data_IF_080793122345
#
_entry.id   IF_080793122345
#
_cell.length_a   1.000
_cell.length_b   1.000
_cell.length_c   1.000
_cell.angle_alpha   90.00
_cell.angle_beta   90.00
_cell.angle_gamma   90.00
#
_symmetry.space_group_name_H-M   'P 1'
#
loop_
_entity.id
_entity.type
_entity.pdbx_description
1 polymer ?
#
# COMPACT_ATOMS: atom_id res chain seq x y z
N UNK A 1 1.92 10.27 -5.46
CA UNK A 1 0.41 9.54 -6.46
C UNK A 1 -0.70 10.41 -6.42
N UNK A 2 -0.96 11.03 -5.03
CA UNK A 2 -2.30 11.77 -5.26
C UNK A 2 -1.98 12.79 -6.18
N UNK A 3 -0.75 13.80 -5.90
CA UNK A 3 -1.28 14.88 -6.48
C UNK A 3 -0.99 14.66 -8.17
N UNK A 4 -0.47 13.36 -9.13
CA UNK A 4 -0.66 12.78 -10.25
C UNK A 4 -2.17 12.26 -10.50
N UNK A 5 -2.98 12.37 -9.85
CA UNK A 5 -4.59 11.78 -10.31
C UNK A 5 -5.11 12.45 -11.49
N UNK A 6 -5.09 11.90 -12.63
CA UNK A 6 -5.88 12.66 -13.77
C UNK A 6 -7.11 13.64 -13.61
N UNK A 7 -7.35 14.62 -13.76
CA UNK A 7 -8.43 14.95 -13.66
C UNK A 7 -9.50 14.44 -14.15
N UNK A 8 -9.30 13.53 -15.77
CA UNK A 8 -10.93 12.76 -16.73
C UNK A 8 -11.43 11.58 -15.50
N UNK A 9 -10.34 10.78 -14.72
CA UNK A 9 -10.37 9.78 -14.07
C UNK A 9 -10.95 10.23 -12.72
N UNK A 10 -12.34 9.51 -12.60
CA UNK A 10 -13.45 9.97 -11.52
C UNK A 10 -13.36 8.66 -10.69
N UNK A 11 -13.09 8.80 -9.85
CA UNK A 11 -12.25 7.75 -8.52
C UNK A 11 -13.37 7.97 -7.20
N UNK A 12 -13.43 7.04 -6.54
CA UNK A 12 -13.19 6.94 -4.68
C UNK A 12 -12.03 6.75 -4.12
N UNK A 13 -11.45 7.74 -3.34
CA UNK A 13 -10.87 7.21 -2.65
C UNK A 13 -10.80 7.01 -1.53
N UNK A 14 -10.11 6.11 -0.74
CA UNK A 14 -10.43 5.75 0.95
C UNK A 14 -8.65 5.73 1.28
N UNK A 15 -8.50 7.02 2.43
CA UNK A 15 -7.48 7.24 3.29
C UNK A 15 -7.16 7.23 4.55
N UNK A 16 -6.01 6.54 4.91
CA UNK A 16 -5.96 6.92 6.79
C UNK A 16 -4.74 8.43 6.93
N UNK A 17 -4.65 8.88 6.07
CA UNK A 17 -3.82 10.22 5.89
C UNK A 17 -4.33 11.43 5.93
N UNK A 18 -4.63 11.91 6.95
CA UNK A 18 -5.12 13.48 6.81
C UNK A 18 -4.48 14.44 5.33
N UNK A 19 -3.16 14.16 5.18
CA UNK A 19 -2.01 15.19 4.55
C UNK A 19 -2.77 14.11 2.98
N UNK A 20 -3.24 13.16 2.63
CA UNK A 20 -3.80 12.92 1.41
C UNK A 20 -4.79 13.06 1.13
N UNK A 21 -6.10 13.37 2.56
CA UNK A 21 -7.29 13.72 2.50
C UNK A 21 -7.61 15.05 1.60
N UNK A 22 -6.35 15.61 2.53
CA UNK A 22 -6.51 17.39 2.25
C UNK A 22 -6.01 17.40 0.59
N UNK A 23 -5.06 16.91 0.37
CA UNK A 23 -4.21 17.18 -1.33
C UNK A 23 -6.26 16.50 -2.27
N UNK A 24 -6.80 15.42 -2.13
CA UNK A 24 -7.53 14.98 -2.45
C UNK A 24 -9.05 15.60 -3.06
N UNK A 25 -9.17 15.49 -1.51
CA UNK A 25 -11.05 16.75 -1.03
C UNK A 25 -11.38 17.85 -2.23
N UNK A 26 -10.21 18.33 -2.71
CA UNK A 26 -10.36 19.80 -3.42
C UNK A 26 -10.49 19.29 -4.91
N UNK A 27 -10.12 17.67 -5.10
CA UNK A 27 -10.92 17.90 -6.90
C UNK A 27 -11.90 17.01 -7.05
N UNK A 28 -12.79 17.73 -7.74
CA UNK A 28 -13.76 17.61 -8.28
C UNK A 28 -14.58 16.52 -8.92
N UNK A 29 -13.18 15.94 -9.62
CA UNK A 29 -13.12 14.51 -9.78
C UNK A 29 -13.24 13.10 -8.52
N UNK A 30 -12.43 13.59 -7.73
CA UNK A 30 -12.71 12.49 -6.78
C UNK A 30 -13.58 12.82 -5.33
N UNK A 31 -13.82 11.86 -5.26
CA UNK A 31 -14.81 11.10 -3.40
C UNK A 31 -14.08 10.62 -2.95
N UNK A 32 -13.45 11.39 -1.38
CA UNK A 32 -13.12 11.13 -0.58
C UNK A 32 -13.58 10.29 0.75
N UNK A 33 -13.30 9.07 1.26
CA UNK A 33 -13.60 8.44 2.65
C UNK A 33 -11.81 8.68 3.58
N UNK A 34 -12.45 9.45 4.71
CA UNK A 34 -11.13 9.52 5.25
C UNK A 34 -11.21 8.27 6.40
N UNK A 35 -10.27 7.56 6.56
CA UNK A 35 -10.76 6.43 7.71
C UNK A 35 -9.90 7.27 9.06
N UNK A 36 -10.78 7.51 9.99
CA UNK A 36 -10.42 8.17 11.04
C UNK A 36 -9.59 7.49 12.21
N UNK A 37 -9.77 8.02 13.65
CA UNK A 37 -8.85 7.19 14.71
C UNK A 37 -8.56 8.19 15.24
N UNK A 38 -7.39 7.68 15.82
CA UNK A 38 -6.12 8.65 16.71
C UNK A 38 -5.25 8.39 15.66
N UNK A 39 -4.68 9.99 15.69
CA UNK A 39 -3.78 10.58 14.59
C UNK A 39 -2.16 10.21 14.85
N UNK A 40 -1.57 9.95 14.60
CA UNK A 40 0.12 9.88 14.80
C UNK A 40 0.68 11.68 14.47
N UNK A 41 1.66 11.18 15.26
CA UNK A 41 2.34 12.66 14.55
C UNK A 41 2.33 12.94 13.52
N UNK A 42 2.64 12.31 12.52
CA UNK A 42 2.22 12.28 10.44
C UNK A 42 1.17 12.28 10.15
N UNK A 43 -0.09 12.65 11.33
CA UNK A 43 -1.20 12.92 10.50
C UNK A 43 -2.13 11.29 9.73
N UNK A 44 -1.11 10.12 11.05
CA UNK A 44 -2.29 8.69 9.87
C UNK A 44 -2.96 8.24 11.27
N UNK A 45 -4.18 7.26 10.97
CA UNK A 45 -4.92 6.47 11.65
C UNK A 45 -4.57 5.21 11.58
N UNK A 46 -4.03 4.34 12.38
CA UNK A 46 -4.20 2.66 11.78
C UNK A 46 -4.74 2.46 13.43
N UNK A 47 -5.49 2.84 14.31
CA UNK A 47 -6.53 2.27 15.14
C UNK A 47 -7.41 1.27 15.15
N UNK A 48 -8.16 1.28 16.34
CA UNK A 48 -9.25 0.01 15.91
C UNK A 48 -10.56 0.35 15.75
N UNK A 49 -10.28 1.86 15.40
CA UNK A 49 -11.50 2.89 15.08
C UNK A 49 -11.51 2.52 13.61
N UNK A 50 -10.25 2.61 12.97
CA UNK A 50 -9.78 2.77 11.15
C UNK A 50 -9.87 1.46 10.96
N UNK A 51 -9.72 0.51 11.70
CA UNK A 51 -9.94 -0.60 11.21
C UNK A 51 -11.39 -1.90 11.22
N UNK A 52 -12.08 -1.08 12.31
CA UNK A 52 -13.91 -1.37 11.99
C UNK A 52 -14.26 -0.56 11.32
N UNK A 53 -13.86 0.54 10.83
CA UNK A 53 -14.11 1.36 9.17
C UNK A 53 -13.86 0.40 7.84
N UNK A 54 -12.86 -0.13 8.28
CA UNK A 54 -11.91 -1.05 7.06
C UNK A 54 -13.00 -2.00 6.82
N UNK A 55 -13.33 -2.63 7.59
CA UNK A 55 -14.40 -4.17 8.02
C UNK A 55 -16.13 -3.42 7.13
N UNK A 56 -16.00 -2.50 6.99
CA UNK A 56 -17.34 -1.96 6.32
C UNK A 56 -17.22 -1.45 4.91
N UNK A 57 -15.98 -1.74 4.17
CA UNK A 57 -15.98 -0.98 2.64
C UNK A 57 -15.02 -2.04 2.09
N UNK A 58 -15.26 -2.40 0.63
CA UNK A 58 -14.28 -3.03 -0.03
C UNK A 58 -13.68 -2.26 -1.13
N UNK A 59 -12.53 -2.44 -1.29
CA UNK A 59 -11.64 -1.98 -2.40
C UNK A 59 -11.41 -2.89 -3.75
N UNK A 60 -11.23 -2.06 -4.31
CA UNK A 60 -10.81 -2.19 -6.34
C UNK A 60 -9.56 -2.95 -6.12
N UNK A 61 -8.87 -1.67 -5.80
CA UNK A 61 -7.12 -1.91 -5.91
C UNK A 61 -7.15 -1.32 -4.41
N UNK A 62 -5.96 -1.82 -3.73
CA UNK A 62 -5.20 -1.14 -2.67
C UNK A 62 -3.79 -1.13 -3.09
N UNK A 63 -3.51 -0.10 -2.82
CA UNK A 63 -1.86 0.47 -2.89
C UNK A 63 -1.29 0.35 -1.62
N UNK A 64 0.13 -0.09 -1.67
CA UNK A 64 0.39 -0.51 -0.03
C UNK A 64 1.87 -0.32 -0.19
N UNK A 65 2.48 0.29 0.78
CA UNK A 65 4.06 0.05 0.74
C UNK A 65 4.74 -0.01 2.43
N UNK A 66 5.59 -0.80 2.86
CA UNK A 66 6.13 -1.56 4.16
C UNK A 66 7.24 -0.47 4.45
N UNK A 67 8.35 -0.83 5.53
CA UNK A 67 9.47 -0.90 5.21
C UNK A 67 10.24 -1.32 4.28
N UNK A 68 10.05 -2.72 4.18
CA UNK A 68 11.28 -3.39 3.07
C UNK A 68 10.00 -4.61 2.58
N UNK A 69 10.37 -4.88 1.93
CA UNK A 69 9.63 -6.31 0.84
C UNK A 69 10.87 -7.76 0.88
N UNK A 70 10.34 -8.90 1.42
CA UNK A 70 11.66 -10.01 0.62
C UNK A 70 10.48 -10.94 0.28
N UNK A 71 10.92 -11.81 -0.67
CA UNK A 71 10.52 -12.95 -1.24
C UNK A 71 9.57 -14.21 -0.29
N UNK A 72 10.71 -14.32 0.64
CA UNK A 72 10.51 -14.83 1.79
C UNK A 72 9.67 -14.95 2.73
N UNK A 73 9.95 -13.45 3.48
CA UNK A 73 9.58 -12.92 4.93
C UNK A 73 8.28 -12.10 4.66
N UNK A 74 8.15 -11.59 2.99
CA UNK A 74 6.80 -10.97 2.87
C UNK A 74 7.18 -9.31 3.20
N UNK A 75 6.20 -8.66 3.69
CA UNK A 75 5.80 -7.39 3.32
C UNK A 75 6.54 -6.87 5.13
N UNK A 76 7.02 -6.07 5.58
CA UNK A 76 7.83 -6.08 7.11
C UNK A 76 7.86 -4.70 7.78
N UNK A 77 7.71 -4.32 8.90
CA UNK A 77 7.55 -2.91 8.89
C UNK A 77 8.29 -2.97 10.45
N UNK A 78 8.53 -2.08 11.13
CA UNK A 78 9.70 -2.01 12.69
C UNK A 78 8.72 -2.18 13.84
N UNK A 79 7.26 -2.17 13.77
CA UNK A 79 6.72 -1.65 14.84
C UNK A 79 5.28 -2.85 14.53
N UNK A 80 4.58 -3.58 15.48
CA UNK A 80 4.36 -4.25 15.29
C UNK A 80 2.28 -3.90 15.53
N UNK A 81 2.68 -2.57 15.67
CA UNK A 81 1.12 -1.71 16.02
C UNK A 81 0.12 -1.87 14.77
N UNK A 82 0.35 -1.55 14.18
CA UNK A 82 -0.18 -1.21 12.42
C UNK A 82 -0.28 -2.87 11.57
N UNK A 83 0.19 -4.09 12.13
CA UNK A 83 -0.49 -5.31 11.39
C UNK A 83 -1.65 -5.44 11.45
N UNK A 84 -2.53 -5.40 11.68
CA UNK A 84 -3.95 -5.53 12.06
C UNK A 84 -4.56 -4.53 10.97
N UNK A 85 -3.86 -3.29 11.30
CA UNK A 85 -4.40 -2.60 10.27
C UNK A 85 -4.48 -3.08 8.48
N UNK A 86 -3.16 -3.01 8.51
CA UNK A 86 -3.04 -3.60 7.15
C UNK A 86 -3.57 -4.62 6.62
N UNK A 87 -2.97 -6.05 7.65
CA UNK A 87 -3.88 -7.32 7.24
C UNK A 87 -5.59 -7.02 6.52
N UNK A 88 -6.96 -5.89 7.50
CA UNK A 88 -7.78 -5.86 7.21
C UNK A 88 -7.91 -4.82 5.72
N UNK A 89 -6.73 -4.23 5.81
CA UNK A 89 -7.24 -3.38 3.76
C UNK A 89 -7.03 -4.40 3.08
N UNK A 90 -5.86 -5.38 3.12
CA UNK A 90 -5.82 -6.30 2.39
C UNK A 90 -6.54 -7.50 2.35
N UNK A 91 -7.09 -7.83 3.57
CA UNK A 91 -8.30 -8.64 3.35
C UNK A 91 -9.33 -7.92 2.47
N UNK A 92 -10.22 -6.97 2.17
CA UNK A 92 -11.35 -5.94 2.33
C UNK A 92 -10.42 -5.60 0.54
N UNK A 93 -9.72 -6.12 -0.10
CA UNK A 93 -9.02 -5.36 -1.08
C UNK A 93 -9.69 -6.70 -2.30
N UNK A 94 -9.86 -6.30 -3.49
CA UNK A 94 -10.21 -7.48 -5.03
C UNK A 94 -8.16 -7.73 -5.16
N UNK A 95 -8.00 -6.14 -5.43
CA UNK A 95 -6.19 -6.12 -5.64
C UNK A 95 -5.37 -5.60 -5.06
N UNK A 96 -4.43 -6.12 -4.64
CA UNK A 96 -3.28 -5.50 -3.78
C UNK A 96 -2.26 -5.02 -4.56
N UNK A 97 -1.53 -3.66 -4.71
CA UNK A 97 -0.56 -3.53 -5.13
C UNK A 97 0.90 -3.18 -4.65
N UNK A 98 1.61 -3.71 -4.81
CA UNK A 98 3.17 -3.26 -3.66
C UNK A 98 3.85 -1.62 -4.28
N UNK A 99 3.83 -0.76 -3.83
CA UNK A 99 4.66 -0.04 -4.41
C UNK A 99 6.03 0.32 -3.36
N UNK A 100 7.36 -0.50 -3.90
CA UNK A 100 8.34 -0.49 -3.94
C UNK A 100 9.25 0.30 -4.24
N UNK A 101 10.19 1.16 -3.64
CA UNK A 101 11.65 2.03 -4.32
C UNK A 101 12.69 0.38 -4.73
N UNK A 102 13.62 0.48 -5.34
CA UNK A 102 14.14 -0.37 -5.18
C UNK A 102 15.38 -0.98 -4.08
N UNK A 103 15.83 0.14 -3.19
CA UNK A 103 15.23 0.38 -2.08
C UNK A 103 14.91 -0.88 -0.96
N UNK A 104 13.97 -0.56 -0.97
CA UNK A 104 12.89 -1.53 -0.23
C UNK A 104 12.74 -3.24 -0.25
N UNK A 105 13.35 -3.82 -1.87
CA UNK A 105 13.04 -4.63 -2.26
C UNK A 105 14.52 -6.06 -1.70
N UNK A 106 14.15 -7.15 -1.25
CA UNK A 106 15.05 -7.73 -0.97
C UNK A 106 15.64 -8.13 0.80
N UNK A 107 15.29 -7.45 0.80
CA UNK A 107 15.37 -7.03 2.76
C UNK A 107 14.26 -6.72 3.72
N UNK A 108 14.28 -6.98 5.00
CA UNK A 108 13.35 -7.34 5.96
C UNK A 108 13.83 -6.05 7.03
N UNK A 109 12.68 -6.30 7.52
CA UNK A 109 12.07 -5.66 8.37
C UNK A 109 11.82 -6.55 9.71
N UNK A 110 11.82 -6.13 10.66
CA UNK A 110 11.73 -6.83 12.45
C UNK A 110 10.62 -7.53 12.65
N UNK A 111 9.35 -7.07 11.88
CA UNK A 111 7.82 -7.64 11.80
C UNK A 111 7.09 -8.13 10.54
N UNK A 112 6.63 -8.94 10.07
CA UNK A 112 6.37 -9.43 9.14
C UNK A 112 4.55 -9.20 9.43
N UNK A 113 4.07 -8.55 7.97
CA UNK A 113 2.53 -8.19 7.67
C UNK A 113 1.86 -9.58 7.33
N UNK A 114 2.61 -10.06 6.17
CA UNK A 114 1.92 -10.84 5.65
C UNK A 114 2.88 -11.45 4.16
N UNK A 115 3.00 -12.56 3.69
CA UNK A 115 3.42 -13.30 2.80
C UNK A 115 3.50 -12.42 1.75
N UNK A 116 5.00 -12.23 0.48
CA UNK A 116 4.52 -11.14 -0.28
C UNK A 116 3.31 -12.15 -1.35
N UNK A 117 3.55 -13.13 -1.55
CA UNK A 117 2.01 -13.82 -2.18
C UNK A 117 0.64 -12.90 -2.17
N UNK A 118 0.45 -12.24 -1.20
CA UNK A 118 -0.46 -11.22 -0.51
C UNK A 118 -0.89 -10.50 -1.73
N UNK A 119 0.37 -10.17 -2.53
CA UNK A 119 0.42 -9.05 -3.58
C UNK A 119 -0.34 -9.67 -5.11
N UNK A 120 -0.76 -8.46 -5.87
CA UNK A 120 -1.08 -9.27 -6.80
C UNK A 120 0.17 -8.27 -7.79
N UNK A 121 0.30 -7.19 -7.56
CA UNK A 121 1.57 -6.52 -8.54
C UNK A 121 2.49 -5.89 -7.56
N UNK A 122 3.90 -5.89 -7.89
CA UNK A 122 4.54 -5.24 -7.70
C UNK A 122 5.08 -4.11 -8.12
N UNK A 123 5.36 -3.12 -8.48
CA UNK A 123 5.49 -1.96 -8.91
C UNK A 123 6.59 -1.15 -8.08
N UNK A 124 7.87 -0.88 -9.32
CA UNK A 124 9.08 -1.05 -8.69
C UNK A 124 10.14 0.32 -9.84
N UNK A 125 11.22 0.94 -9.53
CA UNK A 125 11.95 1.72 -10.17
C UNK A 125 13.03 0.39 -11.00
N UNK A 126 13.49 1.35 -12.09
CA UNK A 126 14.37 0.89 -13.27
C UNK A 126 15.69 0.21 -12.71
N UNK A 127 16.23 0.49 -11.66
CA UNK A 127 17.05 -0.32 -11.21
C UNK A 127 17.14 -1.58 -10.38
N UNK A 128 16.02 -1.92 -10.25
CA UNK A 128 15.53 -3.56 -9.22
C UNK A 128 16.47 -4.47 -9.69
N UNK A 129 17.54 -5.08 -8.89
CA UNK A 129 17.99 -6.45 -9.73
C UNK A 129 16.62 -7.55 -10.04
N UNK A 130 16.97 -7.80 -10.98
CA UNK A 130 16.82 -8.91 -11.50
C UNK A 130 16.43 -10.28 -11.06
N UNK A 131 17.39 -10.67 -10.24
CA UNK A 131 17.22 -11.92 -9.56
C UNK A 131 16.60 -11.64 -8.23
N UNK A 132 15.79 -10.22 -7.21
CA UNK A 132 15.23 -10.06 -6.63
C UNK A 132 13.67 -9.99 -7.10
N UNK A 133 13.61 -9.99 -8.64
CA UNK A 133 11.98 -9.57 -9.27
C UNK A 133 12.01 -10.89 -9.48
N UNK A 134 12.38 -12.04 -10.02
CA UNK A 134 12.54 -13.35 -10.22
C UNK A 134 11.70 -14.27 -9.03
N UNK A 135 12.27 -13.88 -7.84
CA UNK A 135 11.46 -14.65 -6.39
C UNK A 135 9.94 -14.17 -6.39
N UNK A 136 10.04 -13.05 -6.76
CA UNK A 136 8.47 -12.60 -6.35
C UNK A 136 7.29 -12.61 -7.77
N UNK A 137 8.00 -12.88 -9.13
CA UNK A 137 7.25 -13.44 -10.38
C UNK A 137 7.06 -14.74 -9.98
N UNK A 138 8.02 -15.64 -9.35
CA UNK A 138 7.91 -17.35 -9.69
C UNK A 138 6.93 -17.63 -8.44
N UNK A 139 6.69 -16.70 -7.52
CA UNK A 139 5.17 -16.51 -6.36
C UNK A 139 4.24 -16.18 -7.26
N UNK A 140 3.91 -15.89 -8.73
CA UNK A 140 2.72 -15.27 -9.59
C UNK A 140 2.50 -13.78 -9.02
N UNK A 141 3.17 -13.05 -8.72
CA UNK A 141 2.87 -11.69 -8.39
C UNK A 141 3.66 -11.27 -9.83
N UNK A 142 2.74 -9.85 -10.49
CA UNK A 142 2.53 -9.40 -11.72
C UNK A 142 4.07 -8.61 -11.60
N UNK A 143 4.94 -8.16 -11.73
CA UNK A 143 6.38 -7.32 -11.79
C UNK A 143 5.96 -6.12 -12.93
N UNK A 144 6.08 -4.87 -12.34
CA UNK A 144 5.87 -3.80 -13.52
C UNK A 144 7.11 -2.85 -12.88
N UNK A 145 7.97 -2.82 -13.76
CA UNK A 145 9.45 -1.89 -13.79
C UNK A 145 8.93 -0.22 -14.14
N UNK A 146 9.08 0.65 -13.29
CA UNK A 146 9.01 1.76 -14.65
C UNK A 146 10.21 2.24 -15.17
N UNK A 147 10.11 2.90 -16.03
CA UNK A 147 11.26 3.41 -16.96
C UNK A 147 11.65 5.01 -15.87
N UNK A 148 13.38 5.24 -16.55
CA UNK A 148 13.56 6.33 -15.70
C UNK A 148 13.31 7.55 -16.23
N UNK A 149 12.90 8.61 -15.51
CA UNK A 149 12.00 9.91 -15.81
C UNK A 149 12.69 10.95 -16.50
#
# INVERSE_FOLDING_TARGET
MAQNIPDNLRIRVVTNSIIIAEELRIKDNISVIFLGGEMDNKGNCYDAFAIDMIKHLRFDKCFITSAFISSNFGLSIQKSQAISFWNALIDSSKETIGLYPTEKIGFESVVSICPAKRLNKLITDWDASEENLSEFDEQGIEIIVVEEA
#
